data_IF_608880402711
#
_entry.id   IF_608880402711
#
_cell.length_a   1.000
_cell.length_b   1.000
_cell.length_c   1.000
_cell.angle_alpha   90.00
_cell.angle_beta   90.00
_cell.angle_gamma   90.00
#
_symmetry.space_group_name_H-M   'P 1'
#
loop_
_entity.id
_entity.type
_entity.pdbx_description
1 polymer ?
#
# COMPACT_ATOMS: atom_id res chain seq x y z
N UNK A 1 35.30 -5.19 -24.46
CA UNK A 1 33.74 -4.95 -23.45
C UNK A 1 32.59 -5.87 -23.17
N UNK A 2 31.68 -5.35 -24.61
CA UNK A 2 30.61 -6.54 -24.38
C UNK A 2 30.85 -7.69 -24.28
N UNK A 3 31.57 -8.49 -25.23
CA UNK A 3 31.82 -9.88 -25.15
C UNK A 3 32.12 -10.79 -23.85
N UNK A 4 33.48 -9.41 -23.18
CA UNK A 4 33.06 -10.11 -21.49
C UNK A 4 31.85 -10.11 -20.81
N UNK A 5 31.22 -8.91 -20.75
CA UNK A 5 29.94 -9.15 -19.75
C UNK A 5 29.23 -10.36 -20.67
N UNK A 6 28.77 -10.59 -21.76
CA UNK A 6 27.47 -11.63 -22.21
C UNK A 6 28.34 -13.00 -21.33
N UNK A 7 29.51 -13.46 -21.83
CA UNK A 7 30.42 -14.23 -21.04
C UNK A 7 29.93 -14.17 -19.48
N UNK A 8 30.04 -13.28 -18.67
CA UNK A 8 29.57 -13.50 -17.25
C UNK A 8 28.43 -13.91 -16.85
N UNK A 9 27.45 -13.29 -18.06
CA UNK A 9 26.10 -13.53 -17.81
C UNK A 9 26.14 -15.15 -18.11
N UNK A 10 25.84 -15.45 -19.14
CA UNK A 10 26.52 -17.05 -19.30
C UNK A 10 26.79 -18.01 -18.59
N UNK A 11 28.09 -17.60 -17.63
CA UNK A 11 28.85 -18.54 -16.87
C UNK A 11 27.66 -18.13 -15.51
N UNK A 12 27.34 -17.18 -15.35
CA UNK A 12 26.47 -16.99 -14.23
C UNK A 12 25.41 -17.75 -14.16
N UNK A 13 24.60 -17.84 -15.45
CA UNK A 13 23.49 -19.08 -15.61
C UNK A 13 24.00 -20.54 -15.46
N UNK A 14 25.07 -20.88 -15.93
CA UNK A 14 25.82 -22.06 -15.74
C UNK A 14 25.67 -22.62 -14.31
N UNK A 15 26.20 -21.08 -13.72
CA UNK A 15 26.15 -21.82 -12.39
C UNK A 15 25.13 -22.17 -11.61
N UNK A 16 24.29 -21.33 -11.88
CA UNK A 16 22.66 -21.49 -11.27
C UNK A 16 22.08 -22.97 -11.81
N UNK A 17 22.13 -23.19 -12.86
CA UNK A 17 21.80 -24.78 -13.47
C UNK A 17 22.90 -25.34 -12.47
N UNK A 18 23.89 -25.52 -12.42
CA UNK A 18 24.70 -26.78 -11.95
C UNK A 18 24.75 -26.76 -10.38
N UNK A 19 23.75 -25.85 -9.84
CA UNK A 19 23.60 -25.66 -7.85
C UNK A 19 22.42 -25.73 -8.12
N UNK A 20 21.69 -26.34 -8.81
CA UNK A 20 20.16 -26.09 -8.91
C UNK A 20 19.63 -26.41 -7.56
N UNK A 21 19.76 -26.95 -6.67
CA UNK A 21 18.95 -27.14 -5.67
C UNK A 21 19.41 -25.99 -4.60
N UNK A 22 20.80 -25.54 -3.75
CA UNK A 22 20.55 -24.69 -3.75
C UNK A 22 20.03 -22.90 -4.07
N UNK A 23 20.31 -23.11 -5.63
CA UNK A 23 19.31 -21.76 -6.15
C UNK A 23 18.28 -21.71 -5.94
N UNK A 24 17.72 -22.75 -6.13
CA UNK A 24 16.20 -23.03 -5.85
C UNK A 24 15.42 -22.66 -4.15
N UNK A 25 16.23 -23.57 -3.46
CA UNK A 25 16.03 -23.04 -1.88
C UNK A 25 16.15 -21.30 -2.15
N UNK A 26 17.25 -20.75 -2.05
CA UNK A 26 17.38 -19.34 -2.25
C UNK A 26 16.06 -18.42 -2.82
N UNK A 27 15.78 -19.07 -4.05
CA UNK A 27 14.97 -18.41 -4.83
C UNK A 27 13.39 -18.49 -4.01
N UNK A 28 13.32 -18.96 -3.73
CA UNK A 28 12.05 -19.69 -2.58
C UNK A 28 11.99 -18.80 -1.51
N UNK A 29 13.29 -18.89 -0.74
CA UNK A 29 13.06 -17.61 0.50
C UNK A 29 13.51 -16.52 -0.25
N UNK A 30 13.99 -15.65 -1.22
CA UNK A 30 13.45 -14.84 -1.53
C UNK A 30 12.26 -14.09 -2.16
N UNK A 31 11.63 -15.26 -2.63
CA UNK A 31 9.99 -15.13 -2.92
C UNK A 31 9.40 -14.86 -2.13
N UNK A 32 9.83 -15.41 -0.79
CA UNK A 32 8.46 -15.30 0.42
C UNK A 32 8.80 -13.91 1.29
N UNK A 33 10.16 -13.67 0.90
CA UNK A 33 10.22 -12.26 1.46
C UNK A 33 10.02 -11.09 0.75
N UNK A 34 10.12 -11.25 -0.64
CA UNK A 34 9.55 -10.30 -1.40
C UNK A 34 7.85 -10.08 -1.65
N UNK A 35 6.94 -11.06 -1.56
CA UNK A 35 5.86 -11.18 -0.95
C UNK A 35 5.22 -10.59 -0.04
N UNK A 36 6.10 -11.00 1.14
CA UNK A 36 5.83 -10.17 2.13
C UNK A 36 6.05 -8.56 1.89
N UNK A 37 6.97 -8.12 1.45
CA UNK A 37 7.68 -7.02 1.38
C UNK A 37 6.45 -6.13 0.18
N UNK A 38 6.37 -6.74 -0.98
CA UNK A 38 5.33 -5.94 -1.96
C UNK A 38 4.06 -5.77 -1.28
N UNK A 39 3.28 -7.22 -0.22
CA UNK A 39 2.49 -6.62 0.79
C UNK A 39 2.29 -5.41 2.05
N UNK A 40 3.49 -5.32 2.37
CA UNK A 40 3.23 -4.18 3.26
C UNK A 40 3.55 -2.70 2.36
N UNK A 41 4.12 -2.96 1.03
CA UNK A 41 3.93 -1.41 0.25
C UNK A 41 2.80 -1.21 -0.10
N UNK A 42 1.79 -2.22 -0.73
CA UNK A 42 0.88 -1.93 -0.72
C UNK A 42 -0.06 -1.44 0.12
N UNK A 43 0.05 -2.20 0.75
CA UNK A 43 -1.29 -1.86 2.12
C UNK A 43 -0.56 -0.53 2.66
N UNK A 44 0.54 -0.18 2.71
CA UNK A 44 0.81 1.32 3.44
C UNK A 44 0.84 2.57 2.32
N UNK A 45 0.84 2.14 1.06
CA UNK A 45 0.59 2.88 -0.13
C UNK A 45 -1.06 3.34 -0.14
N UNK A 46 -1.86 2.20 0.10
CA UNK A 46 -3.38 2.40 -0.22
C UNK A 46 -3.79 3.19 1.44
N UNK A 47 -2.98 2.68 2.11
CA UNK A 47 -3.55 3.30 3.82
C UNK A 47 -3.02 4.57 3.82
N UNK A 48 -1.90 5.20 3.03
CA UNK A 48 -1.59 7.04 2.69
C UNK A 48 -2.86 7.38 1.77
N UNK A 49 -3.18 6.60 0.87
CA UNK A 49 -3.94 7.12 0.19
C UNK A 49 -5.38 7.40 0.56
N UNK A 50 -5.63 6.30 1.22
CA UNK A 50 -7.10 6.77 2.10
C UNK A 50 -7.18 8.26 3.14
N UNK A 51 -5.96 7.51 4.03
CA UNK A 51 -5.87 8.84 4.70
C UNK A 51 -6.20 10.20 3.85
N UNK A 52 -5.14 10.65 3.01
CA UNK A 52 -5.14 11.91 2.11
C UNK A 52 -6.91 11.85 1.78
N UNK A 53 -7.65 10.44 1.19
CA UNK A 53 -9.01 11.30 0.45
C UNK A 53 -9.96 11.60 1.82
N UNK A 54 -9.65 11.11 2.87
CA UNK A 54 -10.36 11.97 4.29
C UNK A 54 -9.80 13.24 4.18
N UNK A 55 -8.58 13.51 4.00
CA UNK A 55 -7.93 14.71 4.69
C UNK A 55 -8.14 15.79 3.72
N UNK A 56 -8.75 15.66 2.53
CA UNK A 56 -9.73 16.32 1.26
C UNK A 56 -11.01 16.46 1.32
N UNK A 57 -11.69 15.23 2.45
CA UNK A 57 -13.20 15.46 2.17
C UNK A 57 -13.59 16.71 3.09
N UNK A 58 -14.30 17.02 2.32
CA UNK A 58 -15.05 18.68 2.66
C UNK A 58 -16.68 18.60 3.02
N UNK A 59 -17.13 17.24 3.60
CA UNK A 59 -18.53 17.44 3.69
C UNK A 59 -18.69 16.80 5.58
N UNK A 60 -19.67 18.04 5.78
CA UNK A 60 -20.19 17.88 6.91
C UNK A 60 -21.65 17.70 7.01
N UNK A 61 -21.75 16.28 7.87
CA UNK A 61 -23.38 16.33 7.84
C UNK A 61 -23.96 16.76 9.04
N UNK A 62 -25.00 17.68 9.21
CA UNK A 62 -25.84 18.06 10.01
C UNK A 62 -27.29 16.99 9.89
N UNK A 63 -27.45 16.73 11.15
CA UNK A 63 -28.16 15.96 11.62
C UNK A 63 -29.73 16.51 11.97
N UNK A 64 -30.85 16.92 11.69
CA UNK A 64 -31.54 17.80 11.56
C UNK A 64 -32.51 16.84 12.81
N UNK A 65 -33.15 17.52 13.91
CA UNK A 65 -34.21 17.19 15.35
C UNK A 65 -34.79 16.59 14.76
N UNK A 66 -35.86 15.53 15.23
CA UNK A 66 -37.34 14.92 14.75
C UNK A 66 -38.04 16.23 15.00
N UNK A 67 -38.11 16.70 15.81
CA UNK A 67 -39.03 17.77 16.17
C UNK A 67 -39.25 18.97 15.07
N UNK A 68 -38.41 19.33 13.96
CA UNK A 68 -38.07 20.19 13.20
C UNK A 68 -39.30 20.42 12.13
N UNK A 69 -39.75 21.25 12.29
CA UNK A 69 -40.92 21.13 11.01
C UNK A 69 -40.19 21.60 9.71
N UNK A 70 -40.96 21.87 8.37
CA UNK A 70 -40.37 21.78 7.18
C UNK A 70 -39.84 23.94 7.15
N UNK A 71 -40.83 24.52 8.18
CA UNK A 71 -40.21 26.01 8.12
C UNK A 71 -39.03 26.05 9.16
N UNK A 72 -38.78 25.12 10.20
CA UNK A 72 -37.73 25.42 10.76
C UNK A 72 -36.68 24.81 10.10
N UNK A 73 -36.69 23.39 8.90
CA UNK A 73 -35.65 23.11 8.06
C UNK A 73 -35.10 24.22 7.26
N UNK A 74 -35.80 24.93 6.61
CA UNK A 74 -35.95 26.21 5.54
C UNK A 74 -35.18 27.08 6.30
N UNK A 75 -35.04 27.76 7.76
CA UNK A 75 -34.56 28.38 8.74
C UNK A 75 -32.91 28.35 8.79
N UNK A 76 -32.61 26.38 9.29
CA UNK A 76 -31.81 26.05 9.52
C UNK A 76 -30.92 25.80 8.12
N UNK A 77 -31.51 25.66 7.03
CA UNK A 77 -30.78 25.64 5.50
C UNK A 77 -30.62 27.04 5.40
N UNK A 78 -31.01 28.58 5.71
CA UNK A 78 -30.71 29.84 5.31
C UNK A 78 -29.08 30.03 6.62
N UNK A 79 -29.76 29.44 7.34
CA UNK A 79 -28.22 29.60 8.47
C UNK A 79 -27.17 29.34 8.13
N UNK A 80 -26.96 27.70 7.70
CA UNK A 80 -25.94 27.06 6.85
C UNK A 80 -25.70 27.68 5.62
N UNK A 81 -26.26 28.79 4.85
CA UNK A 81 -25.96 29.20 3.83
C UNK A 81 -25.02 30.53 4.59
N UNK A 82 -25.07 30.86 5.50
CA UNK A 82 -24.84 32.26 5.50
C UNK A 82 -22.98 31.74 6.58
N UNK A 83 -22.96 30.87 6.81
CA UNK A 83 -21.46 30.08 7.36
C UNK A 83 -20.54 30.62 6.57
N UNK A 84 -19.62 31.18 6.61
CA UNK A 84 -18.80 31.51 5.67
C UNK A 84 -17.72 30.23 5.33
N UNK A 85 -17.42 30.27 4.11
CA UNK A 85 -16.74 29.09 3.48
C UNK A 85 -17.45 27.54 3.38
N UNK A 86 -18.85 28.10 3.13
CA UNK A 86 -19.86 27.25 2.68
C UNK A 86 -19.66 26.65 1.20
N UNK A 87 -19.68 26.08 0.49
CA UNK A 87 -19.74 26.38 -0.70
C UNK A 87 -21.38 25.68 -1.93
N UNK A 88 -21.73 24.26 -0.60
CA UNK A 88 -22.84 24.29 -0.83
C UNK A 88 -23.81 23.34 0.24
N UNK A 89 -24.73 23.26 -0.28
CA UNK A 89 -25.76 22.54 0.54
C UNK A 89 -26.94 21.84 0.41
N UNK A 90 -26.87 20.33 0.35
CA UNK A 90 -27.71 19.52 -0.43
C UNK A 90 -28.38 18.68 0.99
N UNK A 91 -29.79 18.54 0.75
CA UNK A 91 -30.53 17.80 1.85
C UNK A 91 -30.66 16.48 1.48
N UNK A 92 -31.10 15.62 2.02
CA UNK A 92 -30.89 13.86 1.67
C UNK A 92 -32.00 14.12 3.14
N UNK A 93 -33.37 13.84 2.85
CA UNK A 93 -34.50 12.89 3.59
C UNK A 93 -34.04 11.81 3.97
N UNK A 94 -34.86 11.65 5.44
CA UNK A 94 -34.66 10.02 6.64
C UNK A 94 -34.87 8.97 5.29
N UNK A 95 -35.64 8.96 4.79
CA UNK A 95 -36.13 8.15 3.36
C UNK A 95 -35.25 7.92 2.51
N UNK A 96 -34.44 8.36 2.03
CA UNK A 96 -33.65 9.01 1.16
C UNK A 96 -32.03 8.14 1.89
N UNK A 97 -32.11 8.44 3.19
CA UNK A 97 -30.67 7.78 3.97
C UNK A 97 -30.94 6.64 4.02
N UNK A 98 -32.50 6.31 4.30
CA UNK A 98 -32.34 4.82 4.28
C UNK A 98 -32.05 3.63 3.56
N UNK A 99 -33.04 4.38 2.10
CA UNK A 99 -32.43 4.11 0.91
C UNK A 99 -30.92 3.71 0.79
N UNK A 100 -30.74 4.82 1.00
CA UNK A 100 -28.94 4.71 1.22
C UNK A 100 -27.88 3.43 1.76
N UNK A 101 -28.39 3.63 2.94
CA UNK A 101 -28.18 2.36 4.56
C UNK A 101 -28.31 1.20 3.64
N UNK A 102 -29.64 0.86 2.86
CA UNK A 102 -29.95 -0.61 2.71
C UNK A 102 -29.51 -0.76 1.34
N UNK A 103 -29.23 -0.21 0.49
CA UNK A 103 -28.37 -0.40 -0.76
C UNK A 103 -26.64 -0.61 -0.31
N UNK A 104 -26.16 0.27 1.09
CA UNK A 104 -24.63 -0.48 1.43
C UNK A 104 -24.44 -1.33 1.99
N UNK A 105 -25.40 -1.59 2.95
CA UNK A 105 -25.08 -2.87 3.80
C UNK A 105 -26.43 -3.64 3.74
N UNK A 106 -26.85 -3.60 2.72
CA UNK A 106 -28.00 -4.82 2.36
C UNK A 106 -29.21 -4.89 3.11
N UNK A 107 -30.75 -5.95 2.77
CA UNK A 107 -31.81 -5.47 3.11
C UNK A 107 -32.20 -6.03 4.12
N UNK A 108 -30.85 -6.37 5.32
CA UNK A 108 -31.48 -6.74 6.61
C UNK A 108 -32.05 -5.34 7.64
N UNK A 109 -31.32 -3.83 6.44
CA UNK A 109 -32.51 -2.58 6.70
C UNK A 109 -33.51 -2.47 6.34
N UNK A 110 -34.08 -3.13 5.46
CA UNK A 110 -35.70 -3.40 5.40
C UNK A 110 -36.18 -3.38 6.46
N UNK A 111 -35.89 -4.16 7.46
CA UNK A 111 -36.98 -4.38 8.42
C UNK A 111 -37.41 -2.63 9.29
N UNK A 112 -36.55 -0.98 8.93
CA UNK A 112 -37.00 -0.17 9.47
C UNK A 112 -38.06 0.88 7.95
N UNK A 113 -38.57 -0.11 7.32
CA UNK A 113 -39.20 0.63 6.32
C UNK A 113 -40.49 0.98 6.89
N UNK A 114 -40.77 0.83 8.05
CA UNK A 114 -42.21 0.97 8.82
C UNK A 114 -41.60 1.77 10.36
N UNK A 115 -40.93 1.55 10.50
CA UNK A 115 -40.18 2.93 11.96
C UNK A 115 -38.59 3.36 11.66
N UNK A 116 -38.48 4.10 10.43
CA UNK A 116 -37.24 4.41 9.86
C UNK A 116 -36.65 5.24 11.30
N UNK A 117 -35.36 4.65 11.79
CA UNK A 117 -34.90 5.49 12.98
C UNK A 117 -33.89 6.48 12.65
N UNK A 118 -33.51 7.21 11.47
CA UNK A 118 -32.67 7.70 10.88
C UNK A 118 -33.61 9.59 10.20
N UNK A 119 -32.32 10.44 10.57
CA UNK A 119 -33.13 11.99 10.72
C UNK A 119 -32.84 12.46 9.32
N UNK A 120 -33.27 13.42 9.22
CA UNK A 120 -33.07 14.04 7.96
C UNK A 120 -31.42 14.65 8.12
N UNK A 121 -30.79 14.70 6.78
CA UNK A 121 -29.32 16.01 6.91
C UNK A 121 -29.00 16.51 5.96
N UNK A 122 -28.78 17.37 6.14
CA UNK A 122 -27.73 18.65 5.45
C UNK A 122 -26.39 18.37 5.08
N UNK A 123 -26.02 17.81 4.21
CA UNK A 123 -24.92 17.44 3.55
C UNK A 123 -24.38 18.79 3.61
N UNK A 124 -23.45 19.72 4.21
CA UNK A 124 -22.30 20.80 3.91
C UNK A 124 -21.44 20.29 3.24
N UNK A 125 -20.92 21.13 2.01
CA UNK A 125 -19.75 21.02 1.41
C UNK A 125 -18.96 22.19 2.10
N UNK A 126 -17.98 22.41 1.90
CA UNK A 126 -16.61 23.33 2.75
C UNK A 126 -15.98 23.45 1.66
N UNK A 127 -15.34 25.10 1.29
CA UNK A 127 -14.54 25.19 0.02
C UNK A 127 -13.32 24.98 0.15
N UNK A 128 -12.34 24.41 1.48
CA UNK A 128 -11.59 24.13 1.88
C UNK A 128 -11.41 23.01 2.89
N UNK A 129 -10.81 21.93 3.09
CA UNK A 129 -10.47 21.21 3.86
C UNK A 129 -10.75 21.65 5.39
N UNK A 130 -9.42 22.87 5.37
CA UNK A 130 -9.80 23.74 6.71
C UNK A 130 -10.52 23.97 7.34
N UNK A 131 -11.96 24.34 6.70
CA UNK A 131 -12.96 25.23 7.41
C UNK A 131 -13.90 24.31 7.80
N UNK A 132 -13.81 22.94 7.29
CA UNK A 132 -15.04 22.02 7.66
C UNK A 132 -15.38 21.42 9.15
N UNK A 133 -13.83 21.83 10.20
CA UNK A 133 -14.01 21.34 11.65
C UNK A 133 -14.97 23.15 12.20
N UNK A 134 -14.65 24.18 11.91
CA UNK A 134 -15.31 25.51 11.82
C UNK A 134 -16.36 25.55 11.81
N UNK A 135 -16.87 24.65 10.42
CA UNK A 135 -18.91 25.07 10.60
C UNK A 135 -18.91 23.99 10.68
N UNK A 136 -18.59 22.62 11.00
CA UNK A 136 -19.04 21.62 12.02
C UNK A 136 -19.54 22.15 13.78
N UNK A 137 -18.55 23.27 14.20
CA UNK A 137 -18.92 23.53 15.45
C UNK A 137 -19.51 24.57 15.39
N UNK A 138 -19.98 25.23 14.09
CA UNK A 138 -20.81 26.47 13.51
C UNK A 138 -22.50 25.97 13.94
N UNK A 139 -22.98 24.60 13.16
CA UNK A 139 -24.18 24.15 13.13
C UNK A 139 -24.00 23.33 14.16
N UNK A 140 -23.51 22.88 14.96
CA UNK A 140 -23.69 22.47 16.10
C UNK A 140 -24.34 23.45 17.00
N UNK A 141 -24.04 24.22 17.12
CA UNK A 141 -24.59 25.60 18.01
C UNK A 141 -25.51 25.57 17.95
N UNK A 142 -26.42 25.43 16.65
CA UNK A 142 -27.96 25.72 16.18
C UNK A 142 -28.93 24.50 16.48
N UNK A 143 -28.33 24.23 18.24
CA UNK A 143 -29.05 23.23 19.07
C UNK A 143 -30.86 22.82 19.14
N UNK A 144 -31.21 24.30 18.56
CA UNK A 144 -32.65 24.60 18.37
C UNK A 144 -33.68 23.77 17.07
N UNK A 145 -32.52 23.32 16.01
CA UNK A 145 -32.37 22.60 14.71
C UNK A 145 -31.87 21.54 14.77
N UNK A 146 -30.71 21.78 15.07
CA UNK A 146 -29.40 20.55 14.76
C UNK A 146 -29.75 19.11 16.34
N UNK A 147 -29.24 18.24 15.70
CA UNK A 147 -29.49 17.23 17.01
C UNK A 147 -27.63 16.94 16.90
N UNK A 148 -27.22 16.54 16.18
CA UNK A 148 -25.48 16.17 16.39
C UNK A 148 -25.23 17.03 14.64
N UNK A 149 -24.08 17.84 14.51
CA UNK A 149 -23.16 17.98 13.13
C UNK A 149 -22.33 16.89 13.51
N UNK A 150 -21.78 15.98 12.38
CA UNK A 150 -20.45 15.42 12.21
C UNK A 150 -19.91 15.64 10.66
N UNK A 151 -18.88 15.57 11.02
CA UNK A 151 -17.84 15.62 9.84
C UNK A 151 -17.02 14.11 10.33
N UNK A 152 -16.28 13.28 9.71
CA UNK A 152 -15.84 12.39 9.73
C UNK A 152 -14.48 12.51 10.40
N UNK A 153 -14.49 13.09 11.75
CA UNK A 153 -13.31 13.23 12.54
C UNK A 153 -13.08 12.10 13.40
N UNK A 154 -14.10 11.14 13.91
CA UNK A 154 -14.06 10.02 14.27
C UNK A 154 -13.81 8.87 13.71
N UNK A 155 -13.80 8.75 13.01
CA UNK A 155 -13.60 7.70 11.70
C UNK A 155 -12.46 8.35 11.19
N UNK A 156 -11.93 9.52 11.28
CA UNK A 156 -10.54 10.33 10.29
C UNK A 156 -9.40 9.57 11.07
N UNK A 157 -9.53 10.40 12.73
CA UNK A 157 -8.67 10.23 13.69
C UNK A 157 -8.00 8.28 13.90
N UNK A 158 -8.97 7.80 13.95
CA UNK A 158 -8.77 6.10 13.90
C UNK A 158 -8.11 5.94 12.55
N UNK A 159 -8.81 5.98 11.31
CA UNK A 159 -8.32 5.84 10.29
C UNK A 159 -6.72 6.21 9.81
N UNK A 160 -6.07 7.50 10.71
CA UNK A 160 -5.02 8.35 10.35
C UNK A 160 -4.32 7.77 11.78
N UNK A 161 -4.52 7.35 12.99
CA UNK A 161 -3.32 6.51 13.64
C UNK A 161 -3.35 5.20 13.41
N UNK A 162 -4.21 4.59 12.29
CA UNK A 162 -4.38 3.18 11.78
C UNK A 162 -3.29 3.15 10.66
N UNK A 163 -2.97 4.33 9.77
CA UNK A 163 -2.31 4.87 8.80
C UNK A 163 -0.77 5.02 9.28
N UNK A 164 -0.78 5.65 10.61
CA UNK A 164 0.52 6.36 10.54
C UNK A 164 1.11 4.88 11.41
N UNK A 165 0.50 4.10 12.63
CA UNK A 165 1.12 2.80 12.78
C UNK A 165 1.56 1.83 11.88
N UNK A 166 0.69 1.73 10.57
CA UNK A 166 0.47 0.42 9.53
C UNK A 166 2.44 1.13 8.67
N UNK A 167 2.23 2.58 8.76
CA UNK A 167 2.88 3.34 7.84
C UNK A 167 4.59 2.90 8.80
N UNK A 168 5.00 3.38 9.83
CA UNK A 168 5.82 3.19 10.70
C UNK A 168 6.71 1.09 11.26
N UNK A 169 5.37 0.87 11.18
CA UNK A 169 5.75 -0.64 11.43
C UNK A 169 5.70 -1.63 10.25
N UNK A 170 5.42 -0.89 9.18
CA UNK A 170 5.33 -1.29 8.23
C UNK A 170 6.73 -1.06 7.03
N UNK A 171 7.50 0.09 7.39
CA UNK A 171 8.63 0.36 6.94
C UNK A 171 9.68 -0.25 7.81
N UNK A 172 9.71 -0.27 9.58
CA UNK A 172 10.64 -1.20 10.08
C UNK A 172 10.35 -2.84 9.62
N UNK A 173 8.94 -3.53 9.39
CA UNK A 173 9.17 -4.87 9.18
C UNK A 173 9.79 -4.78 7.72
N UNK A 174 9.26 -4.05 6.34
CA UNK A 174 10.05 -3.50 5.00
C UNK A 174 11.84 -3.51 5.55
N UNK A 175 12.38 -2.79 6.14
CA UNK A 175 13.73 -2.77 6.50
C UNK A 175 14.10 -4.19 7.01
N UNK A 176 13.60 -4.59 8.04
CA UNK A 176 13.63 -6.52 8.42
C UNK A 176 13.52 -7.00 7.42
N UNK A 177 12.82 -7.08 6.86
CA UNK A 177 13.12 -8.15 5.33
C UNK A 177 13.82 -7.68 4.57
N UNK A 178 13.94 -6.73 4.05
CA UNK A 178 15.21 -6.35 3.06
C UNK A 178 17.00 -6.96 3.71
N UNK A 179 17.29 -6.69 5.35
CA UNK A 179 18.33 -7.48 5.55
C UNK A 179 18.08 -8.31 5.53
N UNK A 180 17.08 -9.58 6.22
CA UNK A 180 16.67 -11.00 5.99
C UNK A 180 17.33 -11.67 4.89
N UNK A 181 16.89 -10.99 3.50
CA UNK A 181 16.84 -11.14 2.28
C UNK A 181 18.82 -11.19 1.82
N UNK A 182 19.16 -10.33 2.45
CA UNK A 182 20.83 -9.65 2.08
C UNK A 182 21.25 -10.99 2.62
N UNK A 183 20.99 -11.10 3.55
CA UNK A 183 21.48 -12.14 5.02
C UNK A 183 21.53 -13.51 4.31
N UNK A 184 20.22 -14.12 3.72
CA UNK A 184 19.97 -15.65 2.95
C UNK A 184 20.63 -15.61 1.89
N UNK A 185 20.89 -14.55 0.89
CA UNK A 185 21.45 -14.10 -0.21
C UNK A 185 23.09 -14.54 -0.10
N UNK A 186 23.37 -14.22 0.77
CA UNK A 186 24.99 -13.64 1.31
C UNK A 186 25.59 -15.33 1.68
N UNK A 187 24.26 -16.18 2.28
CA UNK A 187 24.85 -17.51 2.50
C UNK A 187 24.65 -18.24 1.79
N UNK A 188 23.83 -18.40 0.79
CA UNK A 188 24.03 -18.98 -0.75
C UNK A 188 25.46 -19.05 -1.48
N UNK A 189 25.55 -17.77 -1.62
CA UNK A 189 26.63 -17.18 -2.39
C UNK A 189 27.53 -17.38 -1.89
N UNK A 190 28.02 -17.34 -0.36
CA UNK A 190 28.81 -18.18 0.44
C UNK A 190 29.52 -20.06 0.14
N UNK A 191 28.54 -20.29 -0.06
CA UNK A 191 28.24 -22.13 -0.17
C UNK A 191 29.06 -22.10 -1.49
N UNK A 192 28.28 -21.42 -2.28
CA UNK A 192 28.54 -21.46 -3.93
C UNK A 192 30.17 -20.96 -4.19
N UNK A 193 30.98 -19.78 -3.76
CA UNK A 193 32.22 -19.85 -3.79
C UNK A 193 32.80 -20.89 -2.63
N UNK A 194 32.43 -21.95 -1.76
CA UNK A 194 33.33 -22.64 -1.43
C UNK A 194 33.31 -23.96 -2.07
N UNK A 195 32.12 -23.84 -3.10
CA UNK A 195 31.94 -24.98 -4.05
C UNK A 195 33.18 -24.82 -5.61
N UNK A 196 33.51 -23.42 -5.44
CA UNK A 196 34.21 -23.36 -6.60
C UNK A 196 35.62 -22.28 -6.42
N UNK A 197 35.94 -23.08 -5.06
CA UNK A 197 37.27 -22.52 -4.22
C UNK A 197 38.57 -22.59 -5.00
N UNK A 198 38.81 -24.30 -5.87
CA UNK A 198 39.84 -24.33 -6.75
C UNK A 198 39.46 -23.90 -8.11
N UNK A 199 38.89 -23.49 -8.51
CA UNK A 199 38.00 -22.70 -9.41
C UNK A 199 38.65 -21.09 -9.10
N UNK A 200 38.62 -20.71 -8.50
CA UNK A 200 38.90 -19.18 -7.84
C UNK A 200 40.50 -19.30 -7.74
N UNK A 201 40.70 -20.26 -6.80
CA UNK A 201 42.85 -20.17 -6.93
C UNK A 201 43.56 -20.07 -7.90
N UNK A 202 43.24 -20.87 -8.96
CA UNK A 202 43.48 -21.30 -10.09
C UNK A 202 43.33 -19.87 -10.77
N UNK A 203 42.46 -19.28 -11.01
CA UNK A 203 42.36 -17.68 -11.92
C UNK A 203 42.95 -16.76 -10.77
N UNK A 204 43.30 -16.96 -9.48
CA UNK A 204 44.21 -16.06 -9.02
C UNK A 204 45.72 -16.35 -9.37
N UNK A 205 46.08 -17.33 -9.67
CA UNK A 205 47.32 -17.85 -9.91
C UNK A 205 47.88 -17.08 -11.39
N UNK A 206 46.81 -16.99 -12.54
CA UNK A 206 47.23 -16.54 -13.38
C UNK A 206 47.20 -14.81 -13.41
N UNK A 207 46.90 -14.37 -12.67
CA UNK A 207 46.80 -12.50 -12.44
C UNK A 207 45.38 -12.33 -12.43
N UNK A 208 43.99 -12.59 -12.42
CA UNK A 208 42.80 -12.48 -12.65
C UNK A 208 42.53 -11.34 -11.35
N UNK A 209 42.20 -10.06 -12.18
CA UNK A 209 41.63 -9.00 -11.03
C UNK A 209 40.42 -9.76 -10.00
N UNK A 210 40.80 -8.73 -8.86
CA UNK A 210 39.31 -9.25 -8.11
C UNK A 210 37.98 -9.07 -8.67
N UNK A 211 38.04 -7.63 -9.26
CA UNK A 211 36.56 -7.63 -9.81
C UNK A 211 36.22 -8.64 -11.02
N UNK A 212 36.84 -9.45 -11.39
CA UNK A 212 36.62 -10.09 -12.85
C UNK A 212 36.19 -11.15 -11.99
N UNK A 213 37.02 -11.47 -10.59
CA UNK A 213 36.43 -12.90 -10.15
C UNK A 213 35.12 -12.25 -9.34
N UNK A 214 34.62 -11.50 -9.18
CA UNK A 214 33.60 -11.09 -8.57
C UNK A 214 31.97 -10.66 -9.12
N UNK A 215 32.11 -10.42 -10.38
CA UNK A 215 30.97 -10.36 -11.70
C UNK A 215 30.19 -11.12 -11.65
N UNK A 216 30.98 -12.64 -11.67
CA UNK A 216 30.33 -13.56 -11.90
C UNK A 216 28.98 -14.08 -10.86
N UNK A 217 29.32 -13.87 -9.45
CA UNK A 217 28.62 -13.83 -8.24
C UNK A 217 27.52 -12.81 -7.98
N UNK A 218 28.05 -12.00 -8.48
CA UNK A 218 27.07 -10.66 -8.46
C UNK A 218 25.98 -10.67 -9.14
N UNK A 219 26.10 -11.39 -10.77
CA UNK A 219 25.17 -11.43 -11.75
C UNK A 219 24.14 -12.53 -10.93
N UNK A 220 24.82 -13.54 -10.53
CA UNK A 220 24.08 -14.81 -9.56
C UNK A 220 23.50 -14.18 -8.65
N UNK A 221 23.53 -13.60 -7.85
CA UNK A 221 22.97 -12.91 -7.07
C UNK A 221 21.68 -12.13 -7.95
N UNK A 222 21.76 -11.57 -8.36
CA UNK A 222 20.83 -10.58 -8.86
C UNK A 222 19.83 -11.40 -9.57
N UNK A 223 20.41 -12.76 -11.00
CA UNK A 223 19.23 -13.58 -11.43
C UNK A 223 18.46 -14.13 -10.36
N UNK A 224 19.04 -14.79 -8.90
CA UNK A 224 18.49 -15.43 -7.76
C UNK A 224 17.42 -14.24 -7.02
N UNK A 225 17.57 -12.60 -7.39
CA UNK A 225 16.59 -11.67 -6.84
C UNK A 225 15.87 -11.66 -8.11
N UNK A 226 16.08 -11.65 -8.92
CA UNK A 226 15.13 -11.38 -10.48
C UNK A 226 13.70 -12.60 -10.45
N UNK A 227 14.64 -13.67 -10.37
CA UNK A 227 13.75 -14.87 -10.74
C UNK A 227 12.73 -15.38 -9.35
N UNK A 228 13.31 -14.94 -7.79
CA UNK A 228 12.82 -14.96 -6.77
C UNK A 228 11.62 -13.65 -6.83
N UNK A 229 11.80 -12.65 -7.51
CA UNK A 229 10.76 -11.51 -7.56
C UNK A 229 9.36 -12.01 -8.37
N UNK A 230 9.12 -12.93 -9.74
CA UNK A 230 8.51 -13.62 -10.56
C UNK A 230 7.13 -14.06 -10.09
N UNK A 231 7.05 -14.77 -8.64
CA UNK A 231 6.25 -14.92 -8.14
C UNK A 231 5.14 -14.35 -7.31
N UNK A 232 6.24 -12.91 -6.55
CA UNK A 232 5.74 -12.00 -6.09
C UNK A 232 5.24 -10.95 -6.61
N UNK A 233 5.51 -11.43 -7.92
CA UNK A 233 5.03 -9.72 -9.01
C UNK A 233 3.61 -10.66 -9.50
N UNK A 234 3.67 -11.86 -9.77
CA UNK A 234 1.96 -12.66 -10.44
C UNK A 234 1.07 -12.39 -9.06
N UNK A 235 1.57 -12.83 -7.95
CA UNK A 235 0.84 -12.85 -6.61
C UNK A 235 0.10 -11.50 -6.64
N UNK A 236 1.27 -10.37 -6.17
CA UNK A 236 0.58 -8.99 -6.28
C UNK A 236 -0.62 -8.31 -7.23
N UNK A 237 0.23 -8.63 -8.59
CA UNK A 237 -0.88 -8.55 -9.41
C UNK A 237 -2.27 -8.91 -9.83
N UNK A 238 -2.07 -10.17 -9.27
CA UNK A 238 -3.87 -11.10 -9.14
C UNK A 238 -4.54 -10.43 -7.92
N UNK A 239 -3.42 -10.51 -7.10
CA UNK A 239 -4.29 -10.31 -5.32
C UNK A 239 -4.43 -8.88 -5.22
N UNK A 240 -3.75 -8.10 -5.68
CA UNK A 240 -4.13 -6.60 -5.76
C UNK A 240 -5.84 -6.01 -6.74
N UNK A 241 -5.78 -6.75 -8.06
CA UNK A 241 -7.11 -6.67 -8.86
C UNK A 241 -8.28 -7.30 -8.11
N UNK A 242 -8.52 -8.20 -7.46
CA UNK A 242 -9.38 -9.31 -6.81
C UNK A 242 -9.94 -8.28 -5.53
N UNK A 243 -8.48 -7.83 -4.87
CA UNK A 243 -9.01 -6.86 -3.19
C UNK A 243 -9.20 -5.80 -3.98
N UNK A 244 -8.99 -5.27 -4.94
CA UNK A 244 -9.69 -4.06 -5.32
C UNK A 244 -11.32 -4.28 -5.96
N UNK A 245 -11.44 -5.40 -6.64
CA UNK A 245 -12.83 -5.33 -7.21
C UNK A 245 -13.98 -5.53 -5.63
N UNK A 246 -13.31 -6.28 -4.70
CA UNK A 246 -13.81 -6.63 -3.50
C UNK A 246 -14.28 -5.21 -2.60
N UNK A 247 -12.96 -4.67 -2.42
CA UNK A 247 -13.59 -3.85 -1.39
C UNK A 247 -13.47 -1.99 -2.53
N UNK A 248 -12.73 -1.82 -3.31
CA UNK A 248 -12.77 -0.39 -3.72
C UNK A 248 -14.67 -0.24 -3.77
N UNK A 249 -15.17 -0.60 -4.26
CA UNK A 249 -16.59 -0.60 -4.54
C UNK A 249 -17.43 -0.23 -2.86
N UNK A 250 -16.90 -0.92 -2.04
CA UNK A 250 -17.24 -0.69 -0.12
C UNK A 250 -16.86 0.86 -0.03
N UNK A 251 -15.46 1.23 -0.39
CA UNK A 251 -15.01 2.36 -0.08
C UNK A 251 -15.42 3.80 -0.71
N UNK A 252 -15.81 3.63 -2.40
CA UNK A 252 -16.05 4.65 -3.08
C UNK A 252 -17.60 5.21 -2.56
N UNK A 253 -18.35 4.26 -1.76
CA UNK A 253 -19.68 4.45 -1.13
C UNK A 253 -19.37 5.65 -0.10
N UNK A 254 -18.01 5.77 0.32
CA UNK A 254 -17.78 6.94 1.53
C UNK A 254 -16.91 7.91 0.98
N UNK A 255 -17.16 8.22 -0.28
CA UNK A 255 -15.67 9.19 -1.40
C UNK A 255 -14.56 8.57 -1.22
N UNK A 256 -13.74 7.34 -0.77
CA UNK A 256 -12.92 6.81 -0.74
C UNK A 256 -12.20 5.59 -1.84
N UNK A 257 -11.09 6.04 -2.11
CA UNK A 257 -10.86 4.95 -3.23
C UNK A 257 -9.46 4.52 -2.99
N UNK A 258 -9.02 3.32 -2.87
CA UNK A 258 -7.71 2.29 -3.26
C UNK A 258 -7.28 3.17 -4.65
N UNK A 259 -5.72 2.51 -4.94
CA UNK A 259 -5.08 3.06 -6.31
C UNK A 259 -5.52 2.56 -7.38
N UNK A 260 -5.42 2.70 -8.47
CA UNK A 260 -6.33 2.54 -9.94
C UNK A 260 -5.08 1.15 -9.91
N UNK A 261 -5.76 -0.11 -10.16
CA UNK A 261 -4.42 -0.96 -10.72
C UNK A 261 -4.02 -1.05 -11.54
N UNK A 262 -4.14 -0.16 -12.53
CA UNK A 262 -3.46 0.08 -14.02
C UNK A 262 -2.20 0.25 -13.78
N UNK A 263 -1.71 1.36 -13.72
CA UNK A 263 -0.33 2.45 -13.46
C UNK A 263 0.06 1.50 -12.08
N UNK A 264 -0.48 1.49 -11.29
CA UNK A 264 -0.38 1.02 -9.51
C UNK A 264 0.45 -0.14 -9.88
N UNK A 265 -0.17 -1.06 -10.51
CA UNK A 265 0.47 -2.83 -10.25
C UNK A 265 2.23 -2.78 -11.15
N UNK A 266 2.09 -2.38 -12.62
CA UNK A 266 2.96 -1.86 -13.62
C UNK A 266 4.21 -1.44 -12.67
N UNK A 267 4.25 0.42 -11.77
CA UNK A 267 4.67 0.39 -10.98
C UNK A 267 5.08 -0.45 -9.80
N UNK A 268 4.44 -1.17 -9.17
CA UNK A 268 4.99 -2.17 -7.82
C UNK A 268 5.53 -3.70 -8.49
N UNK A 269 5.03 -3.88 -9.66
CA UNK A 269 6.57 -5.16 -10.53
C UNK A 269 7.25 -4.81 -10.53
N UNK A 270 7.27 -3.63 -11.33
CA UNK A 270 8.81 -2.88 -11.80
C UNK A 270 9.45 -2.72 -10.56
N UNK A 271 8.81 -1.89 -9.46
CA UNK A 271 9.63 -1.85 -8.26
C UNK A 271 10.13 -3.11 -7.29
N UNK A 272 9.41 -4.22 -7.17
CA UNK A 272 10.28 -5.33 -7.22
C UNK A 272 11.09 -6.47 -7.84
N UNK A 273 11.01 -6.42 -8.89
CA UNK A 273 12.01 -6.46 -9.87
C UNK A 273 13.03 -5.89 -9.49
N UNK A 274 13.15 -4.58 -9.24
CA UNK A 274 14.33 -3.42 -9.15
C UNK A 274 15.06 -3.99 -7.54
N UNK A 275 14.36 -4.34 -6.72
CA UNK A 275 14.57 -4.20 -5.36
C UNK A 275 14.94 -6.04 -5.19
N UNK A 276 14.30 -7.06 -6.17
CA UNK A 276 14.81 -7.95 -6.24
C UNK A 276 16.32 -8.24 -6.92
N UNK A 277 16.66 -7.87 -7.54
CA UNK A 277 17.92 -7.73 -8.56
C UNK A 277 19.06 -6.65 -7.24
N UNK A 278 18.62 -5.96 -7.07
CA UNK A 278 19.24 -4.64 -5.69
C UNK A 278 19.70 -5.30 -5.25
N UNK A 279 18.83 -6.37 -3.99
CA UNK A 279 18.99 -6.83 -2.91
C UNK A 279 19.76 -8.03 -3.18
N UNK A 280 19.57 -8.97 -4.14
CA UNK A 280 20.01 -10.11 -4.60
C UNK A 280 21.79 -9.82 -4.86
N UNK A 281 21.91 -8.93 -5.70
CA UNK A 281 23.44 -8.28 -5.99
C UNK A 281 24.33 -7.64 -4.75
N UNK A 282 23.40 -6.85 -3.97
CA UNK A 282 24.26 -6.34 -2.81
C UNK A 282 24.30 -7.93 -1.99
N UNK A 283 23.41 -8.67 -1.20
CA UNK A 283 23.62 -9.35 -0.71
C UNK A 283 25.00 -10.20 -1.15
N UNK A 284 25.06 -10.75 -2.68
CA UNK A 284 26.12 -11.37 -3.12
C UNK A 284 27.33 -10.33 -2.77
N UNK A 285 27.65 -9.10 -3.15
CA UNK A 285 28.68 -8.35 -2.58
C UNK A 285 29.16 -8.25 -1.01
N UNK A 286 28.16 -8.38 -0.54
CA UNK A 286 28.38 -8.42 0.86
C UNK A 286 28.93 -9.83 1.47
N UNK A 287 28.80 -10.54 1.00
CA UNK A 287 29.18 -11.95 0.61
C UNK A 287 30.83 -12.21 0.50
N UNK A 288 31.31 -11.37 -0.58
CA UNK A 288 32.34 -11.57 -1.55
C UNK A 288 33.68 -10.65 -0.73
N UNK A 289 33.07 -9.72 -0.37
CA UNK A 289 33.93 -8.23 0.73
C UNK A 289 34.59 -9.52 1.81
N UNK A 290 33.98 -9.92 2.53
CA UNK A 290 34.19 -11.06 3.77
C UNK A 290 35.28 -12.18 3.00
N UNK A 291 35.37 -12.83 2.01
CA UNK A 291 36.33 -14.25 1.27
C UNK A 291 37.36 -13.14 0.75
N UNK A 292 37.29 -12.10 -0.27
CA UNK A 292 38.20 -12.12 -1.45
C UNK A 292 39.57 -11.50 -0.38
N UNK A 293 39.60 -11.17 1.11
CA UNK A 293 40.81 -10.34 1.85
C UNK A 293 41.87 -11.14 2.40
N UNK A 294 41.77 -12.79 1.69
CA UNK A 294 43.00 -13.47 1.58
C UNK A 294 43.51 -13.56 0.60
#
# INVERSE_FOLDING_TARGET
>A
MIRNFFQHVLESLKSLRRNGWMTFSSITAVTVTLTLLGTFLVIILNTVKLAQDMENNVEVSVYVNYETDEEGKEELRNNLEEIPHVASIDYSSRDEELERVQNSYGDSWGLFDQDNPLLDVFIVSADEPQYVEAITEEAEGMTEYVQEASYGEDLSDRIFSIAQNTRTWGLIGSIILIIVAIFLISNTVRMTILTRKEEIQVMRLVGAKNGYIRWPFFLEGGWIGLLGSIIPIVLMHTGYNKAFELINPILERSNYSLLSPGTFNWQMSLLLAVIGVAIGSLGSAFSMRRFLKF
#
